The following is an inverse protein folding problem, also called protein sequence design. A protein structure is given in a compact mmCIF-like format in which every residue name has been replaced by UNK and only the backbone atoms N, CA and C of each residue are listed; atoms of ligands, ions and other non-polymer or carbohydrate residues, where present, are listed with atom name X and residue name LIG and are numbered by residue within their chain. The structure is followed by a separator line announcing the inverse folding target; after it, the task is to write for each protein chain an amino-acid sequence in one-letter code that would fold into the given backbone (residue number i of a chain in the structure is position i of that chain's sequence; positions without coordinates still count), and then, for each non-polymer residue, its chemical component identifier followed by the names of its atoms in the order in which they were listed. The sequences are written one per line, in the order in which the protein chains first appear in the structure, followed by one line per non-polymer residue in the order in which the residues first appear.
data_IF_814026158708
#
_entry.id   IF_814026158708
#
_cell.length_a   1.000
_cell.length_b   1.000
_cell.length_c   1.000
_cell.angle_alpha   90.00
_cell.angle_beta   90.00
_cell.angle_gamma   90.00
#
_symmetry.space_group_name_H-M   'P 1'
#
loop_
_entity.id
_entity.type
_entity.pdbx_description
1 polymer ?
#
# COMPACT_ATOMS: atom_id res chain seq x y z
N UNK A 1 -6.61 0.77 15.47
CA UNK A 1 -6.78 -0.82 14.68
C UNK A 1 -7.19 -1.68 16.21
N UNK A 2 -7.74 -2.55 15.73
CA UNK A 2 -8.71 -3.74 16.73
C UNK A 2 -8.50 -5.29 15.96
N UNK A 3 -7.92 -5.93 16.23
CA UNK A 3 -8.10 -7.33 15.99
C UNK A 3 -9.39 -8.00 15.40
N UNK A 4 -10.05 -8.63 14.68
CA UNK A 4 -11.01 -9.65 14.18
C UNK A 4 -10.88 -10.97 13.64
N UNK A 5 -11.96 -11.75 13.31
CA UNK A 5 -11.90 -13.10 12.64
C UNK A 5 -13.11 -13.43 12.47
N UNK A 6 -13.31 -14.41 11.17
CA UNK A 6 -14.64 -14.41 10.44
C UNK A 6 -15.02 -13.43 9.50
N UNK A 7 -15.76 -14.41 8.82
CA UNK A 7 -16.17 -13.82 7.81
C UNK A 7 -16.58 -12.47 7.49
N UNK A 8 -17.07 -12.18 8.82
CA UNK A 8 -18.29 -10.74 8.36
C UNK A 8 -17.19 -9.38 8.22
N UNK A 9 -15.70 -9.25 9.18
CA UNK A 9 -14.78 -8.29 8.88
C UNK A 9 -14.37 -8.59 7.60
N UNK A 10 -14.15 -9.94 7.63
CA UNK A 10 -13.25 -10.48 5.99
C UNK A 10 -13.92 -9.51 4.84
N UNK A 11 -15.12 -9.65 4.74
CA UNK A 11 -15.90 -9.24 3.48
C UNK A 11 -16.22 -7.95 3.55
N UNK A 12 -16.55 -6.80 5.19
CA UNK A 12 -16.41 -5.64 5.59
C UNK A 12 -15.65 -4.66 4.55
N UNK A 13 -16.47 -4.06 4.18
CA UNK A 13 -15.68 -2.66 3.02
C UNK A 13 -15.48 -1.24 4.35
N UNK A 14 -13.97 -0.79 4.70
CA UNK A 14 -13.91 0.51 5.15
C UNK A 14 -14.93 1.40 4.35
N UNK A 15 -15.50 2.47 5.59
CA UNK A 15 -15.65 3.95 4.43
C UNK A 15 -14.32 4.65 4.53
N UNK A 16 -14.60 5.80 3.80
CA UNK A 16 -13.17 6.57 3.72
C UNK A 16 -12.89 7.07 4.41
N UNK A 17 -11.66 7.28 4.91
CA UNK A 17 -11.16 7.57 5.86
C UNK A 17 -11.46 9.27 5.81
N UNK A 18 -11.58 9.85 7.37
CA UNK A 18 -11.85 11.27 7.24
C UNK A 18 -10.42 12.14 6.81
N UNK A 19 -10.58 13.15 6.22
CA UNK A 19 -9.77 14.00 5.48
C UNK A 19 -8.65 13.52 4.53
N UNK A 20 -8.51 11.95 4.06
CA UNK A 20 -7.89 11.46 3.38
C UNK A 20 -7.47 12.12 1.79
N UNK A 21 -8.55 12.95 1.35
CA UNK A 21 -7.99 13.78 0.39
C UNK A 21 -7.08 14.86 -0.05
N UNK A 22 -6.75 15.10 1.71
CA UNK A 22 -5.62 16.08 2.20
C UNK A 22 -4.52 15.75 2.25
N UNK A 23 -4.39 14.06 2.76
CA UNK A 23 -3.08 13.53 2.71
C UNK A 23 -2.06 13.00 1.87
N UNK A 24 -0.97 12.73 1.68
CA UNK A 24 0.01 12.60 0.53
C UNK A 24 0.83 11.34 1.83
N UNK A 25 1.49 10.25 1.25
CA UNK A 25 2.19 9.33 1.67
C UNK A 25 3.68 9.32 0.93
N UNK A 26 4.37 9.19 1.48
CA UNK A 26 5.62 8.67 1.13
C UNK A 26 6.78 7.55 1.55
N UNK A 27 6.78 6.32 0.90
CA UNK A 27 7.15 5.20 1.12
C UNK A 27 8.94 4.91 0.46
N UNK A 28 9.74 5.00 1.61
CA UNK A 28 10.94 4.57 0.91
C UNK A 28 11.05 2.88 1.05
N UNK A 29 11.27 2.67 -0.37
CA UNK A 29 11.62 1.56 -1.01
C UNK A 29 10.81 1.10 -1.43
N UNK A 30 10.67 0.27 -2.38
CA UNK A 30 9.51 -0.43 -3.26
C UNK A 30 9.84 -2.04 -3.12
N UNK A 31 9.83 -2.40 -2.26
CA UNK A 31 9.85 -3.87 -1.38
C UNK A 31 8.48 -4.01 -1.22
N UNK A 32 7.98 -5.52 -1.08
CA UNK A 32 6.60 -5.93 -0.94
C UNK A 32 6.17 -4.99 -0.04
N UNK A 33 6.67 -4.68 1.02
CA UNK A 33 6.26 -3.36 2.61
C UNK A 33 5.79 -2.12 1.71
N UNK A 34 6.60 -1.75 1.03
CA UNK A 34 6.02 -0.63 0.28
C UNK A 34 4.67 -0.50 -0.38
N UNK A 35 4.95 -1.78 -1.44
CA UNK A 35 3.94 -2.06 -2.49
C UNK A 35 2.56 -2.36 -1.69
N UNK A 36 2.75 -3.61 -0.66
CA UNK A 36 1.32 -3.64 0.21
C UNK A 36 0.61 -2.22 0.62
N UNK A 37 1.29 -1.56 1.19
CA UNK A 37 1.17 -0.57 1.89
C UNK A 37 0.30 0.58 1.06
N UNK A 38 1.21 0.93 -0.43
CA UNK A 38 0.02 1.84 -1.51
C UNK A 38 -0.84 0.95 -1.60
N UNK A 39 -0.67 -0.80 -2.07
CA UNK A 39 -2.46 -1.20 -2.17
C UNK A 39 -3.21 -0.89 -1.33
N UNK A 40 -3.13 -0.58 0.08
CA UNK A 40 -3.94 -0.63 1.36
C UNK A 40 -4.35 1.05 1.43
N UNK A 41 -3.69 1.95 1.03
CA UNK A 41 -3.89 3.21 0.94
C UNK A 41 -4.39 3.94 -0.07
N UNK A 42 -4.57 2.84 -1.13
CA UNK A 42 -5.62 2.97 -2.43
C UNK A 42 -6.92 2.23 -2.38
N UNK A 43 -6.74 1.04 -1.75
CA UNK A 43 -7.87 -0.11 -1.50
C UNK A 43 -8.70 0.26 -0.17
N UNK A 44 -8.33 0.86 0.84
CA UNK A 44 -9.26 0.83 2.49
C UNK A 44 -8.96 2.66 2.41
N UNK A 45 -7.55 2.95 2.22
CA UNK A 45 -7.20 4.54 2.36
C UNK A 45 -8.12 5.46 1.55
N UNK A 46 -8.71 4.82 0.57
CA UNK A 46 -8.92 5.55 -0.53
C UNK A 46 -8.38 6.76 -0.82
N UNK A 47 -6.97 6.74 -0.25
CA UNK A 47 -6.08 7.78 -1.32
C UNK A 47 -5.70 8.22 -2.66
N UNK A 48 -6.11 9.38 -3.42
CA UNK A 48 -5.77 9.29 -4.94
C UNK A 48 -4.35 8.96 -4.73
N UNK A 49 -4.14 8.07 -6.15
CA UNK A 49 -2.44 7.46 -6.41
C UNK A 49 -1.44 8.72 -6.48
N UNK A 50 -2.09 9.96 -7.04
CA UNK A 50 -0.99 11.10 -7.57
C UNK A 50 -0.54 11.79 -6.21
N UNK A 51 -1.06 11.13 -4.91
CA UNK A 51 -0.86 11.91 -3.44
C UNK A 51 0.06 10.62 -2.76
N UNK A 52 0.49 9.45 -3.63
CA UNK A 52 0.86 8.56 -3.12
C UNK A 52 2.33 7.71 -4.16
N UNK A 53 3.76 8.35 -3.45
CA UNK A 53 4.71 8.88 -3.58
C UNK A 53 5.78 7.79 -3.49
N UNK A 54 6.44 6.53 -3.95
CA UNK A 54 7.30 5.12 -3.75
C UNK A 54 8.97 5.70 -4.76
N UNK A 55 9.42 5.63 -3.22
CA UNK A 55 10.94 6.35 -3.81
C UNK A 55 11.90 4.93 -3.23
N UNK A 56 12.03 4.86 -4.57
CA UNK A 56 12.99 3.53 -4.48
C UNK A 56 14.45 3.91 -5.05
N UNK A 57 15.63 3.18 -4.62
CA UNK A 57 17.25 3.56 -4.79
C UNK A 57 17.26 2.18 -5.75
N UNK A 58 16.97 1.57 -6.35
CA UNK A 58 17.10 0.75 -7.18
C UNK A 58 16.56 1.35 -8.73
N UNK A 59 16.84 0.90 -9.98
CA UNK A 59 16.32 1.20 -10.96
C UNK A 59 14.84 0.24 -11.72
N UNK A 60 14.83 -0.60 -10.46
CA UNK A 60 13.58 -1.85 -11.16
C UNK A 60 13.05 -1.95 -8.87
N UNK A 61 11.82 -1.70 -9.07
CA UNK A 61 10.76 -2.13 -8.06
C UNK A 61 11.18 -3.35 -7.68
N UNK A 62 10.71 -3.90 -6.23
CA UNK A 62 10.59 -5.39 -5.95
C UNK A 62 11.43 -5.66 -4.71
N UNK A 63 12.45 -4.75 -4.73
CA UNK A 63 13.19 -4.97 -3.54
C UNK A 63 13.99 -6.48 -3.34
N UNK A 64 13.72 -7.37 -2.40
CA UNK A 64 14.04 -8.87 -2.71
C UNK A 64 13.41 -9.78 -3.27
N UNK A 65 12.25 -9.36 -3.92
CA UNK A 65 11.49 -9.73 -4.84
C UNK A 65 11.52 -9.57 -6.35
N UNK A 66 12.52 -9.13 -6.91
CA UNK A 66 12.18 -8.51 -8.41
C UNK A 66 12.46 -10.17 -9.39
N UNK A 67 13.38 -11.01 -8.77
CA UNK A 67 13.85 -12.04 -9.30
C UNK A 67 14.42 -12.16 -10.83
N UNK A 68 14.81 -11.03 -10.95
CA UNK A 68 15.54 -10.46 -12.70
C UNK A 68 17.13 -11.42 -12.46
N UNK A 69 17.10 -12.26 -11.63
CA UNK A 69 18.84 -13.07 -11.66
C UNK A 69 18.04 -14.27 -11.27
N UNK A 70 16.72 -15.16 -11.09
CA UNK A 70 16.40 -16.48 -10.99
C UNK A 70 15.75 -16.97 -12.34
N UNK A 71 16.16 -17.79 -13.17
CA UNK A 71 14.96 -18.11 -14.44
C UNK A 71 14.30 -18.92 -14.23
#
# INVERSE_FOLDING_TARGET
MYYSNGNYEAFARPEKPEGVDRKSAYLVGSGLASLAAACFLVRDGQMTGEHIHILEELALPGGASDGINDP
#
